data_IF_619730960176
#
_entry.id   IF_619730960176
#
_cell.length_a   1.000
_cell.length_b   1.000
_cell.length_c   1.000
_cell.angle_alpha   90.00
_cell.angle_beta   90.00
_cell.angle_gamma   90.00
#
_symmetry.space_group_name_H-M   'P 1'
#
loop_
_entity.id
_entity.type
_entity.pdbx_description
1 polymer ?
#
# COMPACT_ATOMS: atom_id res chain seq x y z
N UNK A 1 -27.20 10.84 3.12
CA UNK A 1 -26.70 11.26 2.15
C UNK A 1 -25.19 11.80 1.57
N UNK A 2 -24.14 11.78 1.15
CA UNK A 2 -23.09 12.36 0.70
C UNK A 2 -23.29 13.17 -0.40
N UNK A 3 -23.02 14.52 0.28
CA UNK A 3 -23.25 16.15 -0.97
C UNK A 3 -22.35 16.08 -2.26
N UNK A 4 -20.75 15.62 -1.52
CA UNK A 4 -19.69 15.77 -2.74
C UNK A 4 -18.64 14.97 -1.95
N UNK A 5 -18.01 14.68 -2.86
CA UNK A 5 -16.88 13.37 -2.38
C UNK A 5 -15.80 13.97 -3.40
N UNK A 6 -14.44 14.35 -2.86
CA UNK A 6 -13.85 14.66 -3.38
C UNK A 6 -12.03 13.55 -2.98
N UNK A 7 -11.81 13.19 -4.69
CA UNK A 7 -10.59 11.93 -3.90
C UNK A 7 -9.69 12.47 -4.52
N UNK A 8 -8.29 12.75 -3.64
CA UNK A 8 -7.15 13.07 -4.69
C UNK A 8 -6.52 12.12 -4.62
N UNK A 9 -5.85 11.69 -5.92
CA UNK A 9 -5.25 10.55 -5.92
C UNK A 9 -5.55 9.35 -6.00
N UNK A 10 -7.08 9.36 -6.35
CA UNK A 10 -8.16 8.17 -6.48
C UNK A 10 -7.29 6.61 -6.60
N UNK A 11 -7.75 5.48 -6.09
CA UNK A 11 -7.06 4.45 -6.42
C UNK A 11 -8.45 3.14 -6.38
N UNK A 12 -8.73 2.69 -7.10
CA UNK A 12 -9.41 1.68 -7.55
C UNK A 12 -8.81 0.51 -7.73
N UNK A 13 -7.99 0.46 -9.07
CA UNK A 13 -7.28 -0.56 -9.78
C UNK A 13 -6.07 -0.35 -9.67
N UNK A 14 -4.93 -1.42 -9.43
CA UNK A 14 -3.42 -1.06 -9.25
C UNK A 14 -2.59 -1.84 -9.93
N UNK A 15 -3.57 -2.11 -11.33
CA UNK A 15 -2.91 -3.43 -12.67
C UNK A 15 -1.82 -2.38 -13.19
N UNK A 16 -1.74 -1.10 -13.47
CA UNK A 16 -0.54 -0.69 -13.62
C UNK A 16 0.31 0.56 -13.04
N UNK A 17 0.33 -0.04 -11.57
CA UNK A 17 1.34 0.94 -11.13
C UNK A 17 2.57 0.69 -10.65
N UNK A 18 3.42 1.07 -10.49
CA UNK A 18 4.86 1.08 -10.65
C UNK A 18 5.67 0.97 -9.05
N UNK A 19 6.67 1.05 -8.76
CA UNK A 19 7.26 1.68 -7.52
C UNK A 19 7.48 0.12 -6.84
N UNK A 20 6.88 0.28 -4.99
CA UNK A 20 7.03 -0.41 -4.19
C UNK A 20 6.10 -1.54 -4.18
N UNK A 21 4.63 -0.78 -5.06
CA UNK A 21 3.63 -2.04 -4.93
C UNK A 21 3.44 -2.72 -6.31
N UNK A 22 4.17 -2.43 -7.13
CA UNK A 22 4.50 -4.05 -8.51
C UNK A 22 5.10 -4.99 -7.93
N UNK A 23 6.45 -4.32 -7.15
CA UNK A 23 7.39 -5.29 -6.78
C UNK A 23 6.67 -6.26 -5.50
N UNK A 24 5.63 -5.82 -4.87
CA UNK A 24 4.79 -7.20 -3.86
C UNK A 24 3.29 -7.10 -4.51
N UNK A 25 3.12 -7.24 -5.75
CA UNK A 25 2.53 -7.62 -6.79
C UNK A 25 3.13 -8.58 -6.87
N UNK A 26 4.23 -8.58 -7.73
CA UNK A 26 5.27 -10.07 -8.38
C UNK A 26 5.49 -11.15 -6.94
N UNK A 27 5.74 -10.58 -5.83
CA UNK A 27 6.13 -11.67 -4.71
C UNK A 27 4.36 -11.86 -4.28
N UNK A 28 3.64 -11.84 -4.85
CA UNK A 28 2.24 -11.89 -4.42
C UNK A 28 2.32 -13.38 -3.22
N UNK A 29 2.54 -14.45 -3.68
CA UNK A 29 2.36 -15.84 -3.76
C UNK A 29 3.12 -16.14 -2.42
N UNK A 30 4.32 -15.77 -2.64
CA UNK A 30 5.35 -15.80 -1.08
C UNK A 30 5.04 -14.86 -0.49
N UNK A 31 4.59 -13.81 0.25
CA UNK A 31 4.61 -13.09 0.78
C UNK A 31 2.59 -13.05 1.40
N UNK A 32 1.76 -14.46 0.78
CA UNK A 32 0.78 -14.70 0.89
C UNK A 32 1.49 -15.93 1.76
N UNK A 33 1.94 -16.68 1.53
CA UNK A 33 2.14 -18.04 2.04
C UNK A 33 3.30 -17.48 3.57
N UNK A 34 4.18 -16.29 3.96
CA UNK A 34 4.72 -15.84 4.69
C UNK A 34 3.07 -15.34 6.15
N UNK A 35 2.34 -14.74 4.74
CA UNK A 35 1.39 -14.24 5.89
C UNK A 35 0.12 -15.43 6.33
N UNK A 36 0.31 -16.37 5.96
CA UNK A 36 -0.44 -17.85 6.65
C UNK A 36 -0.07 -18.29 7.57
N UNK A 37 1.78 -18.11 7.41
CA UNK A 37 2.48 -18.48 8.54
C UNK A 37 2.33 -17.90 9.48
N UNK A 38 2.45 -16.47 9.96
CA UNK A 38 2.55 -15.69 10.42
C UNK A 38 1.69 -14.63 11.20
N UNK A 39 0.55 -14.90 9.76
CA UNK A 39 -0.90 -14.17 10.43
C UNK A 39 -0.70 -12.69 10.32
N UNK A 40 -1.59 -11.70 11.35
CA UNK A 40 -1.61 -10.62 11.02
C UNK A 40 -0.90 -10.02 11.65
N UNK A 41 0.03 -9.16 11.15
CA UNK A 41 0.84 -8.40 12.60
C UNK A 41 1.00 -6.88 11.89
N UNK A 42 1.53 -6.17 12.28
CA UNK A 42 1.73 -4.64 12.21
C UNK A 42 2.93 -4.33 11.43
N UNK A 43 3.13 -3.76 9.96
CA UNK A 43 3.84 -3.20 9.07
C UNK A 43 4.07 -1.75 8.76
N UNK A 44 5.29 -1.82 9.05
CA UNK A 44 6.07 -0.25 9.07
C UNK A 44 5.35 0.34 10.02
N UNK A 45 5.44 0.18 11.83
CA UNK A 45 4.43 0.91 12.25
C UNK A 45 5.57 2.09 13.18
N UNK A 46 5.70 3.49 13.28
CA UNK A 46 6.23 4.48 13.27
C UNK A 46 6.16 4.50 14.83
N UNK A 47 7.69 4.25 15.75
CA UNK A 47 7.59 4.44 16.88
C UNK A 47 8.70 5.35 17.09
N UNK A 48 8.76 5.96 18.54
CA UNK A 48 9.84 7.05 18.71
C UNK A 48 10.96 6.51 17.99
N UNK A 49 11.49 5.76 18.29
CA UNK A 49 13.18 5.67 18.33
C UNK A 49 13.36 4.99 16.80
N UNK A 50 11.85 4.41 15.57
CA UNK A 50 12.01 4.70 14.28
C UNK A 50 11.85 5.91 13.66
N UNK A 51 11.40 6.87 14.50
CA UNK A 51 11.30 8.00 13.85
C UNK A 51 12.64 9.09 13.91
N UNK A 52 12.94 8.66 15.04
CA UNK A 52 14.69 9.54 15.38
C UNK A 52 15.54 9.10 14.55
N UNK A 53 15.69 7.51 14.47
CA UNK A 53 16.60 7.31 13.88
C UNK A 53 16.33 7.39 12.30
N UNK A 54 15.21 7.76 12.13
CA UNK A 54 15.17 8.13 10.41
C UNK A 54 15.24 9.53 10.26
N UNK A 55 15.28 10.15 11.33
CA UNK A 55 15.65 12.06 11.17
C UNK A 55 17.27 11.92 11.12
N UNK A 56 17.90 11.08 11.68
CA UNK A 56 19.12 11.02 11.93
C UNK A 56 19.51 10.55 10.63
N UNK A 57 18.90 8.93 9.43
CA UNK A 57 19.47 8.65 8.52
C UNK A 57 18.90 9.65 7.45
N UNK A 58 18.50 10.48 7.47
CA UNK A 58 17.75 10.86 6.65
C UNK A 58 18.71 12.82 6.73
N UNK A 59 19.36 12.89 7.42
CA UNK A 59 19.85 14.07 7.49
C UNK A 59 21.04 14.38 5.88
N UNK A 60 21.41 15.51 5.80
CA UNK A 60 22.06 15.72 4.39
C UNK A 60 22.79 14.39 3.83
N UNK A 61 23.81 13.69 4.60
CA UNK A 61 24.34 12.45 3.68
C UNK A 61 23.67 11.25 3.53
N UNK A 62 22.29 10.97 3.62
CA UNK A 62 21.75 9.94 3.68
C UNK A 62 19.79 10.12 3.00
N UNK A 63 20.15 11.56 2.38
CA UNK A 63 18.51 12.31 1.73
C UNK A 63 18.74 11.25 0.73
N UNK A 64 19.24 10.78 -0.45
CA UNK A 64 18.68 9.68 -1.33
C UNK A 64 18.09 8.73 -1.46
N UNK A 65 18.20 7.96 -0.08
CA UNK A 65 17.86 6.56 0.07
C UNK A 65 16.32 6.38 0.24
N UNK A 66 16.55 8.19 2.00
CA UNK A 66 14.51 8.19 1.92
C UNK A 66 13.95 8.91 0.93
N UNK A 67 14.80 10.01 -0.35
CA UNK A 67 14.10 10.22 -1.67
C UNK A 67 13.46 9.37 -2.48
N UNK A 68 14.60 8.08 -2.87
CA UNK A 68 14.13 7.35 -3.40
C UNK A 68 13.01 6.21 -2.41
N UNK A 69 13.17 5.98 -1.61
CA UNK A 69 11.72 5.33 -0.88
C UNK A 69 10.52 6.27 -1.10
N UNK A 70 10.61 7.27 -0.60
CA UNK A 70 9.26 7.69 -0.52
C UNK A 70 8.67 8.24 -2.34
N UNK A 71 9.56 8.07 -3.14
CA UNK A 71 9.37 7.78 -4.41
C UNK A 71 9.04 6.94 -5.17
N UNK A 72 9.38 5.86 -4.24
CA UNK A 72 9.06 4.23 -4.88
C UNK A 72 7.74 3.81 -4.33
N UNK A 73 6.91 4.83 -3.41
CA UNK A 73 5.40 4.12 -2.75
C UNK A 73 4.60 5.28 -3.14
N UNK A 74 5.27 6.86 -3.57
CA UNK A 74 4.34 8.12 -4.08
C UNK A 74 4.36 7.94 -5.32
N UNK A 75 5.56 7.46 -6.73
CA UNK A 75 5.74 8.40 -7.54
C UNK A 75 6.75 8.92 -7.93
N UNK A 76 7.42 9.29 -8.97
CA UNK A 76 8.62 9.71 -9.18
C UNK A 76 8.68 11.42 -8.84
N UNK A 77 9.34 11.80 -8.63
CA UNK A 77 9.67 13.50 -8.20
C UNK A 77 8.67 14.50 -9.67
N UNK A 78 7.62 15.40 -9.23
CA UNK A 78 7.26 16.77 -10.18
C UNK A 78 7.58 18.00 -9.86
N UNK A 79 9.39 18.19 -9.31
CA UNK A 79 9.87 19.36 -9.14
C UNK A 79 8.60 20.47 -8.38
N UNK A 80 7.74 19.61 -7.22
CA UNK A 80 7.28 19.75 -6.28
C UNK A 80 7.84 19.45 -4.65
N UNK A 81 8.78 18.65 -4.82
CA UNK A 81 8.92 17.57 -3.49
C UNK A 81 10.01 19.09 -3.08
N UNK A 82 9.77 18.96 -1.74
CA UNK A 82 10.63 20.14 -0.84
C UNK A 82 11.48 18.36 -0.28
N UNK A 83 12.86 18.30 -0.68
CA UNK A 83 13.70 17.66 -0.14
C UNK A 83 14.57 17.92 1.10
N UNK A 84 14.50 19.45 1.64
CA UNK A 84 14.97 20.24 2.99
C UNK A 84 13.86 19.57 4.13
N UNK A 85 12.87 19.03 3.60
CA UNK A 85 11.82 18.36 4.51
C UNK A 85 11.39 16.90 4.87
N UNK A 86 12.92 15.88 4.50
CA UNK A 86 12.61 14.90 4.10
C UNK A 86 12.71 14.10 5.49
N UNK A 87 13.30 14.61 6.44
CA UNK A 87 13.30 13.96 7.93
C UNK A 87 12.10 14.31 8.11
N UNK A 88 11.02 15.54 8.27
CA UNK A 88 10.23 15.66 8.96
C UNK A 88 8.98 14.97 7.99
N UNK A 89 9.48 14.92 6.80
CA UNK A 89 8.18 14.07 6.42
C UNK A 89 7.65 12.56 6.90
N UNK A 90 9.42 11.58 6.73
CA UNK A 90 9.31 10.37 7.47
C UNK A 90 9.52 10.35 9.24
N UNK A 91 9.77 11.16 9.85
CA UNK A 91 9.23 10.93 11.26
C UNK A 91 7.39 11.24 11.70
N UNK A 92 6.47 11.34 10.58
CA UNK A 92 5.60 10.86 10.56
C UNK A 92 5.03 9.96 9.35
N UNK A 93 5.66 9.46 8.95
CA UNK A 93 5.12 8.81 7.90
C UNK A 93 6.42 7.41 7.62
N UNK A 94 6.04 6.34 7.27
CA UNK A 94 4.27 5.99 7.49
C UNK A 94 4.10 5.51 9.03
N UNK A 95 2.99 5.94 9.45
CA UNK A 95 2.51 5.62 10.36
C UNK A 95 1.59 4.56 11.10
N UNK A 96 2.38 3.24 9.94
CA UNK A 96 2.05 1.78 10.27
C UNK A 96 0.28 1.39 9.53
N UNK A 97 0.87 0.23 9.21
CA UNK A 97 -0.98 -0.72 8.91
C UNK A 97 -0.48 -2.13 9.13
N UNK A 98 -1.46 -2.78 8.31
CA UNK A 98 -1.25 -4.25 8.55
C UNK A 98 -0.61 -4.56 7.62
N UNK A 99 -0.02 -6.17 7.93
CA UNK A 99 0.54 -6.94 6.93
C UNK A 99 -0.75 -7.75 6.23
N UNK A 100 -1.48 -7.69 6.76
CA UNK A 100 -2.99 -7.82 5.47
C UNK A 100 -3.35 -6.45 4.78
N UNK A 101 -3.03 -5.64 4.82
CA UNK A 101 -3.60 -4.50 4.35
C UNK A 101 -2.49 -4.31 2.97
N UNK A 102 -0.93 -4.71 3.09
CA UNK A 102 -0.16 -4.84 1.94
C UNK A 102 -0.42 -5.62 1.36
N UNK A 103 -0.87 -7.08 1.69
CA UNK A 103 -1.33 -8.78 1.10
C UNK A 103 -2.43 -7.93 0.49
N UNK A 104 -3.09 -7.09 0.62
CA UNK A 104 -4.32 -6.95 0.10
C UNK A 104 -3.82 -5.66 -1.30
N UNK A 105 -3.35 -5.17 -1.27
CA UNK A 105 -2.44 -4.13 -2.30
C UNK A 105 -1.77 -5.23 -3.06
N UNK A 106 -0.73 -5.84 -2.56
CA UNK A 106 -0.31 -7.20 -3.60
C UNK A 106 -1.36 -7.85 -4.56
N UNK A 107 -2.44 -8.50 -3.74
CA UNK A 107 -3.23 -8.87 -4.57
C UNK A 107 -4.45 -8.32 -5.95
N UNK A 108 -4.19 -7.00 -5.21
CA UNK A 108 -4.86 -6.45 -5.97
C UNK A 108 -3.94 -5.78 -7.78
N UNK A 109 -3.14 -5.69 -7.70
CA UNK A 109 -1.59 -5.65 -8.66
C UNK A 109 -1.73 -6.87 -9.24
N UNK A 110 -1.68 -8.43 -8.40
CA UNK A 110 -1.46 -9.49 -8.72
C UNK A 110 -2.70 -10.23 -9.70
N UNK A 111 -3.76 -10.53 -9.33
CA UNK A 111 -4.84 -10.83 -9.48
C UNK A 111 -5.68 -9.60 -11.10
N UNK A 112 -5.12 -7.95 -11.08
CA UNK A 112 -5.66 -7.00 -12.03
C UNK A 112 -7.22 -6.90 -11.42
N UNK A 113 -7.67 -6.94 -10.55
CA UNK A 113 -8.93 -7.06 -10.01
C UNK A 113 -9.02 -5.98 -8.73
N UNK A 114 -10.20 -5.31 -8.80
CA UNK A 114 -10.38 -4.69 -7.77
C UNK A 114 -11.57 -5.44 -7.13
N UNK A 115 -11.25 -5.88 -5.88
CA UNK A 115 -12.07 -7.17 -5.33
C UNK A 115 -11.63 -6.94 -3.63
N UNK A 116 -12.29 -7.76 -2.57
CA UNK A 116 -12.19 -7.51 -1.69
C UNK A 116 -11.14 -8.35 -1.20
N UNK A 117 -10.39 -8.50 -0.09
CA UNK A 117 -9.46 -9.41 0.41
C UNK A 117 -9.56 -11.01 0.45
N UNK A 118 -8.86 -11.67 -0.33
CA UNK A 118 -9.05 -13.45 -0.17
C UNK A 118 -8.33 -13.95 0.59
N UNK A 119 -9.17 -14.32 1.90
CA UNK A 119 -8.86 -14.84 2.73
C UNK A 119 -8.67 -16.44 3.01
N UNK A 120 -8.86 -17.30 1.15
CA UNK A 120 -8.89 -18.30 1.74
C UNK A 120 -10.42 -18.78 1.48
N UNK A 121 -10.82 -20.07 0.82
CA UNK A 121 -12.02 -20.41 0.86
C UNK A 121 -12.96 -20.78 1.68
N UNK A 122 -12.39 -21.36 2.99
CA UNK A 122 -13.27 -21.32 4.18
C UNK A 122 -13.87 -20.15 5.07
N UNK A 123 -12.45 -19.31 4.98
CA UNK A 123 -12.65 -18.28 5.57
C UNK A 123 -13.67 -16.96 4.31
N UNK A 124 -13.37 -17.27 3.41
CA UNK A 124 -14.60 -16.26 1.89
C UNK A 124 -16.13 -16.74 2.59
N UNK A 125 -16.42 -17.74 2.47
CA UNK A 125 -17.83 -18.41 2.57
C UNK A 125 -18.25 -18.05 3.99
N UNK A 126 -17.34 -17.96 4.80
CA UNK A 126 -17.93 -16.97 6.39
C UNK A 126 -18.13 -15.59 6.53
N UNK A 127 -16.78 -15.15 5.71
CA UNK A 127 -17.02 -13.44 6.13
C UNK A 127 -17.80 -12.96 4.70
N UNK A 128 -17.87 -13.93 3.85
CA UNK A 128 -19.05 -13.04 2.68
C UNK A 128 -19.92 -14.28 2.01
N UNK A 129 -19.76 -15.34 2.01
CA UNK A 129 -21.07 -16.58 1.40
C UNK A 129 -20.49 -16.39 0.33
N UNK A 130 -18.91 -16.56 0.21
CA UNK A 130 -18.61 -17.11 -1.28
C UNK A 130 -17.09 -17.88 -1.47
N UNK A 131 -17.18 -18.34 -2.32
CA UNK A 131 -15.51 -18.80 -2.49
C UNK A 131 -14.26 -18.09 -3.12
N UNK A 132 -15.06 -17.80 -4.05
CA UNK A 132 -14.37 -16.42 -4.12
C UNK A 132 -14.83 -15.49 -5.02
N UNK A 133 -14.35 -14.28 -4.92
CA UNK A 133 -14.75 -13.02 -5.37
C UNK A 133 -14.66 -12.84 -7.07
N UNK A 134 -15.86 -12.34 -7.94
CA UNK A 134 -15.48 -11.66 -9.43
C UNK A 134 -15.05 -9.96 -8.78
N UNK A 135 -14.52 -9.85 -9.59
CA UNK A 135 -14.00 -8.31 -9.73
C UNK A 135 -15.40 -6.99 -8.78
N UNK A 136 -15.20 -6.54 -8.02
CA UNK A 136 -16.49 -6.10 -7.31
C UNK A 136 -16.91 -4.98 -7.84
N UNK A 137 -16.77 -4.20 -9.02
CA UNK A 137 -17.34 -3.11 -9.86
C UNK A 137 -17.69 -3.31 -11.22
N UNK A 138 -19.14 -3.94 -11.52
CA UNK A 138 -19.55 -3.55 -12.65
C UNK A 138 -20.29 -2.45 -12.89
N UNK A 139 -20.23 -1.77 -11.44
CA UNK A 139 -21.16 -0.64 -11.25
C UNK A 139 -20.70 0.59 -11.29
N UNK A 140 -19.00 0.88 -11.61
CA UNK A 140 -18.49 2.00 -11.56
C UNK A 140 -17.62 2.14 -12.96
N UNK A 141 -18.57 2.00 -14.02
CA UNK A 141 -17.79 2.76 -15.17
C UNK A 141 -17.29 3.65 -15.42
N UNK A 142 -15.97 4.08 -15.31
CA UNK A 142 -15.73 5.72 -15.63
C UNK A 142 -15.91 6.25 -17.43
N UNK A 143 -17.01 6.00 -17.59
CA UNK A 143 -17.45 6.92 -18.87
C UNK A 143 -15.92 7.99 -19.08
N UNK A 144 -15.64 7.06 -19.82
CA UNK A 144 -14.66 8.18 -20.30
C UNK A 144 -15.38 8.98 -21.73
#
# INVERSE_FOLDING_TARGET
MIRKFFALAPVSRMYHVKGLFFYLGQIYEQFRLVHKIFGDNEFLTNNIFTSLLTDIICDKQANKLCEDFIFSVSGPNSNQFNSSRIGIYLAHNPAGTSTRNMLHFAQMVHTKRLASFDRGKEANIRWYGTVSFHSAYSSITIHN
#
